data_IF_209114998546
#
_entry.id   IF_209114998546
#
_cell.length_a   1.000
_cell.length_b   1.000
_cell.length_c   1.000
_cell.angle_alpha   90.00
_cell.angle_beta   90.00
_cell.angle_gamma   90.00
#
_symmetry.space_group_name_H-M   'P 1'
#
loop_
_entity.id
_entity.type
_entity.pdbx_description
1 polymer ?
#
# COMPACT_ATOMS: atom_id res chain seq x y z
N UNK A 1 -0.45 -20.79 -15.42
CA UNK A 1 -1.67 -21.59 -14.51
C UNK A 1 -2.01 -20.09 -13.46
N UNK A 2 -3.58 -20.15 -13.66
CA UNK A 2 -3.83 -19.33 -13.01
C UNK A 2 -4.86 -19.63 -11.36
N UNK A 3 -4.69 -19.35 -10.10
CA UNK A 3 -4.90 -19.72 -8.94
C UNK A 3 -6.40 -18.56 -8.57
N UNK A 4 -6.90 -19.38 -8.08
CA UNK A 4 -8.61 -18.84 -7.57
C UNK A 4 -8.76 -19.01 -5.89
N UNK A 5 -8.94 -17.84 -5.38
CA UNK A 5 -8.98 -18.17 -3.79
C UNK A 5 -10.70 -16.94 -3.63
N UNK A 6 -11.17 -17.75 -2.63
CA UNK A 6 -12.47 -16.73 -1.85
C UNK A 6 -12.20 -16.87 -0.87
N UNK A 7 -12.39 -15.62 -0.17
CA UNK A 7 -12.34 -15.24 0.93
C UNK A 7 -13.61 -14.60 1.78
N UNK A 8 -13.92 -14.90 2.70
CA UNK A 8 -15.24 -14.30 3.16
C UNK A 8 -14.43 -12.44 3.77
N UNK A 9 -15.42 -11.72 3.50
CA UNK A 9 -15.21 -10.22 3.36
C UNK A 9 -16.21 -9.84 4.54
N UNK A 10 -15.96 -9.91 5.79
CA UNK A 10 -17.20 -9.45 7.34
C UNK A 10 -16.68 -7.64 7.34
N UNK A 11 -17.32 -7.15 8.25
CA UNK A 11 -17.65 -6.07 8.67
C UNK A 11 -16.61 -5.52 8.97
N UNK A 12 -15.75 -4.58 9.05
CA UNK A 12 -14.45 -3.73 9.30
C UNK A 12 -13.50 -4.62 9.05
N UNK A 13 -13.24 -5.19 8.00
CA UNK A 13 -12.03 -6.08 7.48
C UNK A 13 -11.69 -5.12 6.38
N UNK A 14 -10.20 -4.88 6.03
CA UNK A 14 -9.74 -4.07 5.04
C UNK A 14 -8.75 -4.85 4.23
N UNK A 15 -9.21 -5.11 3.08
CA UNK A 15 -8.45 -5.69 1.83
C UNK A 15 -7.31 -4.94 0.98
N UNK A 16 -5.93 -4.81 1.22
CA UNK A 16 -5.35 -3.88 0.42
C UNK A 16 -4.66 -4.87 -0.35
N UNK A 17 -5.01 -4.40 -1.70
CA UNK A 17 -4.25 -4.99 -3.29
C UNK A 17 -3.15 -3.93 -3.78
N UNK A 18 -1.95 -4.58 -4.32
CA UNK A 18 -1.19 -3.44 -4.50
C UNK A 18 0.03 -4.33 -5.55
N UNK A 19 0.83 -3.41 -6.92
CA UNK A 19 1.69 -4.31 -7.01
C UNK A 19 3.26 -4.05 -7.09
N UNK A 20 4.24 -4.69 -7.00
CA UNK A 20 5.67 -4.19 -6.29
C UNK A 20 6.13 -3.33 -6.57
N UNK A 21 5.86 -2.34 -8.08
CA UNK A 21 6.09 -0.95 -7.49
C UNK A 21 5.84 0.21 -6.39
N UNK A 22 4.91 -0.67 -5.47
CA UNK A 22 4.73 0.36 -4.08
C UNK A 22 6.22 -0.09 -3.49
N UNK A 23 6.53 -0.92 -3.34
CA UNK A 23 7.19 -1.80 -2.35
C UNK A 23 8.83 -1.61 -2.88
N UNK A 24 9.26 -1.71 -3.78
CA UNK A 24 10.35 -2.01 -5.12
C UNK A 24 10.90 -0.13 -5.00
N UNK A 25 9.95 1.10 -4.56
CA UNK A 25 10.23 2.18 -4.33
C UNK A 25 11.47 2.43 -3.31
N UNK A 26 12.93 2.92 -3.94
CA UNK A 26 13.61 3.28 -3.28
C UNK A 26 14.22 4.43 -2.63
N UNK A 27 14.86 5.08 -1.77
CA UNK A 27 15.46 6.37 -1.15
C UNK A 27 17.18 6.57 -2.34
N UNK A 28 17.40 7.46 -1.88
CA UNK A 28 18.51 7.85 -2.35
C UNK A 28 20.02 6.74 -2.10
N UNK A 29 20.07 5.88 -1.18
CA UNK A 29 20.70 5.23 -0.72
C UNK A 29 20.33 3.72 -1.51
N UNK A 30 19.44 3.40 -2.27
CA UNK A 30 19.20 2.33 -2.80
C UNK A 30 18.32 1.29 -2.05
N UNK A 31 18.34 1.92 -1.01
CA UNK A 31 17.26 0.72 0.03
C UNK A 31 15.37 1.12 -0.41
N UNK A 32 15.27 -0.49 -0.52
CA UNK A 32 13.97 -0.08 -0.81
C UNK A 32 13.02 0.06 0.04
N UNK A 33 11.47 0.40 0.19
CA UNK A 33 10.54 0.45 1.17
C UNK A 33 10.26 -0.47 2.13
N UNK A 34 9.85 -1.68 0.80
CA UNK A 34 10.11 -3.26 1.49
C UNK A 34 8.58 -3.40 1.92
N UNK A 35 8.27 -4.77 2.14
CA UNK A 35 6.71 -5.22 2.59
C UNK A 35 6.63 -4.41 4.10
N UNK A 36 7.59 -5.03 5.07
CA UNK A 36 7.23 -4.51 6.04
C UNK A 36 6.92 -2.70 6.66
N UNK A 37 7.95 -1.66 5.96
CA UNK A 37 7.15 -0.91 5.78
C UNK A 37 5.79 -0.09 5.09
N UNK A 38 5.50 -1.07 4.42
CA UNK A 38 3.80 -0.88 3.78
C UNK A 38 3.28 -1.48 4.46
N UNK A 39 3.26 -2.66 4.96
CA UNK A 39 2.54 -3.45 6.40
C UNK A 39 2.19 -2.31 6.82
N UNK A 40 3.49 -2.10 7.69
CA UNK A 40 3.01 -0.91 9.12
C UNK A 40 2.32 0.19 8.83
N UNK A 41 2.81 0.84 7.53
CA UNK A 41 1.79 1.95 6.73
C UNK A 41 0.75 1.71 6.62
N UNK A 42 0.45 0.97 6.22
CA UNK A 42 -1.10 0.77 6.84
C UNK A 42 -2.12 0.03 7.65
N UNK A 43 -1.31 -0.17 8.54
CA UNK A 43 -2.27 -0.39 10.11
C UNK A 43 -1.83 0.88 10.70
N UNK A 44 -1.23 1.64 10.33
CA UNK A 44 -1.29 3.13 11.23
C UNK A 44 -2.33 3.96 10.41
N UNK A 45 -3.10 3.44 9.26
CA UNK A 45 -4.27 4.54 8.88
C UNK A 45 -5.20 3.61 8.61
N UNK A 46 -5.63 2.38 9.46
CA UNK A 46 -6.42 1.41 8.81
C UNK A 46 -7.89 1.94 9.14
N UNK A 47 -8.37 2.79 10.22
CA UNK A 47 -9.71 3.10 10.68
C UNK A 47 -9.80 4.58 9.51
N UNK A 48 -8.74 5.01 9.11
CA UNK A 48 -9.48 6.01 8.15
C UNK A 48 -10.49 5.66 6.84
N UNK A 49 -10.80 6.74 6.06
CA UNK A 49 -11.77 6.31 5.01
C UNK A 49 -10.81 5.99 4.01
N UNK A 50 -11.29 4.66 3.28
CA UNK A 50 -10.44 4.34 1.79
C UNK A 50 -9.67 5.39 1.45
N UNK A 51 -10.18 6.14 1.02
CA UNK A 51 -9.19 7.58 -0.56
C UNK A 51 -8.34 8.04 0.70
N UNK A 52 -8.35 8.20 2.02
CA UNK A 52 -7.71 9.29 2.91
C UNK A 52 -6.83 7.93 3.20
N UNK A 53 -6.97 6.61 3.29
CA UNK A 53 -6.20 6.13 3.84
C UNK A 53 -5.45 5.63 2.56
N UNK A 54 -5.49 5.53 1.08
CA UNK A 54 -4.79 5.74 -0.09
C UNK A 54 -3.60 6.79 -0.19
N UNK A 55 -4.15 8.00 0.30
CA UNK A 55 -3.34 9.03 0.13
C UNK A 55 -2.18 8.85 1.27
N UNK A 56 -2.70 8.66 2.44
CA UNK A 56 -1.83 8.34 3.82
C UNK A 56 -0.57 7.30 3.07
N UNK A 57 -1.14 6.46 2.69
CA UNK A 57 0.12 5.18 2.14
C UNK A 57 1.27 6.26 1.10
N UNK A 58 0.45 6.58 -0.04
CA UNK A 58 0.99 7.08 -0.73
C UNK A 58 2.06 8.18 -0.33
N UNK A 59 1.70 8.71 0.52
CA UNK A 59 2.74 9.67 1.17
C UNK A 59 3.84 9.34 1.57
N UNK A 60 3.36 8.19 2.68
CA UNK A 60 4.15 7.62 3.38
C UNK A 60 5.72 6.57 2.23
N UNK A 61 5.28 6.51 1.13
CA UNK A 61 6.29 5.81 0.22
C UNK A 61 7.05 7.31 -0.18
N UNK A 62 6.26 8.54 -0.62
CA UNK A 62 6.94 9.53 -1.47
C UNK A 62 8.05 10.39 -0.27
N UNK A 63 7.18 10.01 1.39
CA UNK A 63 7.98 10.63 1.88
C UNK A 63 9.65 9.83 2.45
N UNK A 64 9.41 8.78 2.50
CA UNK A 64 10.53 7.94 2.09
C UNK A 64 11.83 7.69 1.25
N UNK A 65 10.90 7.48 -0.23
CA UNK A 65 11.85 7.71 -1.43
C UNK A 65 12.54 9.17 -1.51
N UNK A 66 12.43 9.92 -0.81
CA UNK A 66 12.14 11.54 -1.17
C UNK A 66 11.74 11.57 -2.28
N UNK A 67 10.72 11.33 -3.16
CA UNK A 67 10.29 11.46 -4.77
C UNK A 67 9.15 11.94 -4.41
N UNK A 68 9.09 12.89 -5.52
CA UNK A 68 7.18 13.18 -5.76
C UNK A 68 6.57 11.99 -6.94
N UNK A 69 7.30 11.45 -7.18
CA UNK A 69 6.96 10.26 -8.24
C UNK A 69 7.76 8.84 -8.08
N UNK A 70 7.06 7.81 -8.03
CA UNK A 70 7.61 6.71 -8.07
C UNK A 70 8.13 6.30 -9.08
N UNK A 71 9.49 5.37 -8.60
CA UNK A 71 10.11 5.10 -10.08
C UNK A 71 9.62 4.31 -11.09
N UNK A 72 8.71 3.77 -10.55
CA UNK A 72 7.83 2.63 -11.64
C UNK A 72 6.39 2.92 -11.21
N UNK A 73 5.18 2.36 -11.99
CA UNK A 73 3.76 2.46 -11.85
C UNK A 73 3.21 1.86 -10.97
N UNK A 74 3.10 2.80 -9.27
CA UNK A 74 2.83 1.89 -8.87
C UNK A 74 0.76 1.75 -8.47
N UNK A 75 0.44 0.59 -8.42
CA UNK A 75 -0.85 0.83 -8.36
C UNK A 75 -1.36 0.14 -6.43
N UNK A 76 -2.45 0.79 -6.27
CA UNK A 76 -2.59 1.01 -4.93
C UNK A 76 -4.45 0.43 -4.98
N UNK A 77 -5.03 -0.75 -4.24
CA UNK A 77 -6.52 -0.76 -3.78
C UNK A 77 -6.91 -1.11 -3.04
N UNK A 78 -7.98 -0.48 -2.22
CA UNK A 78 -8.05 -0.43 -0.44
C UNK A 78 -9.66 -0.57 -0.81
N UNK A 79 -10.09 -2.12 -0.23
CA UNK A 79 -11.72 -2.42 0.01
C UNK A 79 -11.88 -2.13 1.15
N UNK A 80 -12.79 -1.77 1.85
CA UNK A 80 -13.29 -1.44 3.12
C UNK A 80 -14.62 -1.96 3.30
N UNK A 81 -14.84 -3.16 4.30
CA UNK A 81 -16.12 -3.85 4.00
C UNK A 81 -17.16 -2.78 5.63
N UNK A 82 -17.71 -1.76 5.25
CA UNK A 82 -18.53 -1.24 5.48
C UNK A 82 -20.35 -1.45 6.24
#
# INVERSE_FOLDING_TARGET
>A
RYHQHFIKFDEKQVMVLYTDGITEGANAAGEEYGNDRFARRVLEGIDLPANELIDFVRKGVADFTERKFLDDDGTLFIVKAV
#
